data_IF_686019177490
#
_entry.id   IF_686019177490
#
_cell.length_a   1.000
_cell.length_b   1.000
_cell.length_c   1.000
_cell.angle_alpha   90.00
_cell.angle_beta   90.00
_cell.angle_gamma   90.00
#
_symmetry.space_group_name_H-M   'P 1'
#
loop_
_entity.id
_entity.type
_entity.pdbx_description
1 polymer ?
#
# COMPACT_ATOMS: atom_id res chain seq x y z
N UNK A 1 11.79 2.51 -6.85
CA UNK A 1 11.90 1.85 -5.29
C UNK A 1 10.35 0.70 -5.02
N UNK A 2 11.27 -0.25 -4.40
CA UNK A 2 9.80 -0.66 -3.49
C UNK A 2 10.05 -1.27 -2.46
N UNK A 3 8.51 -0.90 -1.20
CA UNK A 3 8.78 -0.78 0.24
C UNK A 3 7.49 -1.55 0.32
N UNK A 4 7.97 -2.50 1.46
CA UNK A 4 7.14 -3.63 2.12
C UNK A 4 6.51 -3.49 3.19
N UNK A 5 5.36 -3.04 3.83
CA UNK A 5 4.70 -2.93 4.81
C UNK A 5 3.94 -3.67 5.26
N UNK A 6 4.35 -4.42 6.98
CA UNK A 6 2.88 -5.29 7.43
C UNK A 6 2.12 -3.72 8.53
N UNK A 7 0.78 -4.28 8.23
CA UNK A 7 -0.31 -3.12 8.70
C UNK A 7 -0.94 -4.07 9.44
N UNK A 8 -1.46 -3.20 10.60
CA UNK A 8 -2.10 -3.62 11.74
C UNK A 8 -3.76 -4.32 11.00
N UNK A 9 -4.40 -5.22 11.05
CA UNK A 9 -5.77 -5.87 9.87
C UNK A 9 -6.76 -4.50 10.60
N UNK A 10 -6.99 -3.73 11.62
CA UNK A 10 -7.87 -2.66 11.87
C UNK A 10 -7.38 -1.64 11.29
N UNK A 11 -6.21 -1.18 10.87
CA UNK A 11 -5.38 -0.21 9.93
C UNK A 11 -5.56 -0.26 8.36
N UNK A 12 -5.91 -1.79 8.18
CA UNK A 12 -5.25 -1.58 6.76
C UNK A 12 -6.32 -0.78 5.60
N UNK A 13 -7.37 -1.03 5.80
CA UNK A 13 -8.60 -0.58 5.12
C UNK A 13 -8.41 1.28 5.27
N UNK A 14 -8.41 1.79 6.52
CA UNK A 14 -8.47 3.32 6.67
C UNK A 14 -7.26 3.87 5.41
N UNK A 15 -6.21 2.83 6.32
CA UNK A 15 -4.33 3.11 5.54
C UNK A 15 -4.71 3.26 3.92
N UNK A 16 -5.42 2.29 3.27
CA UNK A 16 -5.48 1.98 1.83
C UNK A 16 -6.65 3.06 1.03
N UNK A 17 -7.41 3.89 1.95
CA UNK A 17 -8.28 4.46 1.65
C UNK A 17 -7.86 5.98 1.40
N UNK A 18 -6.92 6.22 3.10
CA UNK A 18 -5.90 7.54 2.55
C UNK A 18 -4.96 7.36 1.39
N UNK A 19 -4.45 7.05 1.35
CA UNK A 19 -3.15 6.71 0.02
C UNK A 19 -4.37 6.47 -1.52
N UNK A 20 -5.70 6.03 -1.27
CA UNK A 20 -6.30 6.04 -2.95
C UNK A 20 -6.93 8.17 -2.57
N UNK A 21 -7.70 8.69 -1.72
CA UNK A 21 -7.65 9.28 -1.44
C UNK A 21 -6.87 11.15 -2.01
N UNK A 22 -5.95 10.44 -1.18
CA UNK A 22 -4.58 11.33 -1.52
C UNK A 22 -4.24 12.06 -2.68
N UNK A 23 -3.96 10.61 -3.78
CA UNK A 23 -3.26 10.68 -4.78
C UNK A 23 -4.63 10.33 -6.04
N UNK A 24 -5.97 10.01 -5.72
CA UNK A 24 -6.54 9.78 -6.76
C UNK A 24 -6.66 8.69 -7.57
N UNK A 25 -6.08 7.39 -6.72
CA UNK A 25 -6.27 6.21 -7.47
C UNK A 25 -6.87 5.55 -8.05
N UNK A 26 -6.79 5.29 -8.87
CA UNK A 26 -8.12 3.72 -9.35
C UNK A 26 -7.59 2.64 -8.33
N UNK A 27 -9.05 2.42 -7.93
CA UNK A 27 -9.05 0.77 -6.83
C UNK A 27 -9.67 -0.36 -7.53
N UNK A 28 -8.67 -1.33 -7.62
CA UNK A 28 -9.70 -3.01 -8.07
C UNK A 28 -9.30 -3.57 -6.84
N UNK A 29 -10.03 -4.39 -6.71
CA UNK A 29 -9.96 -5.33 -5.86
C UNK A 29 -11.08 -6.85 -5.79
N UNK A 30 -9.67 -8.05 -6.03
CA UNK A 30 -9.83 -9.14 -6.35
C UNK A 30 -9.80 -10.18 -4.95
N UNK A 31 -10.58 -10.24 -4.51
CA UNK A 31 -10.49 -11.78 -3.66
C UNK A 31 -9.94 -10.78 -2.14
N UNK A 32 -8.83 -11.49 -0.98
CA UNK A 32 -7.57 -10.89 -0.68
C UNK A 32 -6.86 -9.82 -0.60
N UNK A 33 -6.83 -9.21 -1.93
CA UNK A 33 -6.48 -8.40 -2.62
C UNK A 33 -6.77 -6.80 -2.80
N UNK A 34 -6.38 -6.16 -2.50
CA UNK A 34 -6.71 -4.70 -2.91
C UNK A 34 -5.35 -3.89 -3.98
N UNK A 35 -6.26 -3.66 -5.49
CA UNK A 35 -4.53 -2.64 -6.20
C UNK A 35 -4.65 -1.55 -6.00
N UNK A 36 -4.01 -0.68 -6.05
CA UNK A 36 -4.09 0.94 -6.60
C UNK A 36 -3.48 1.56 -7.48
N UNK A 37 -3.80 1.62 -8.73
CA UNK A 37 -3.16 2.23 -9.44
C UNK A 37 -3.24 3.81 -9.89
N UNK A 38 -2.48 4.58 -9.93
CA UNK A 38 -2.34 5.87 -10.60
C UNK A 38 -2.43 6.10 -12.01
N UNK A 39 -3.31 6.99 -12.69
CA UNK A 39 -3.32 7.00 -14.42
C UNK A 39 -2.14 7.48 -14.55
N UNK A 40 -1.62 8.05 -14.28
CA UNK A 40 0.43 8.68 -14.40
C UNK A 40 0.93 8.16 -13.19
N UNK A 41 1.70 6.68 -14.23
CA UNK A 41 2.44 6.37 -13.30
C UNK A 41 3.83 7.28 -12.91
N UNK A 42 4.35 8.52 -13.82
CA UNK A 42 5.35 8.85 -13.18
C UNK A 42 5.81 9.00 -12.00
N UNK A 43 4.94 9.32 -10.65
CA UNK A 43 5.56 9.09 -9.41
C UNK A 43 5.01 7.61 -8.54
N UNK A 44 4.11 6.87 -8.67
CA UNK A 44 4.11 5.71 -8.52
C UNK A 44 3.44 4.57 -9.34
N UNK A 45 4.09 3.46 -9.09
CA UNK A 45 3.32 2.99 -10.52
C UNK A 45 2.66 1.61 -9.73
N UNK A 46 2.61 1.66 -8.24
CA UNK A 46 1.83 0.63 -7.88
C UNK A 46 1.80 0.32 -6.45
N UNK A 47 0.32 0.61 -5.99
CA UNK A 47 0.31 0.03 -4.21
C UNK A 47 -0.97 -1.31 -4.62
N UNK A 48 -0.06 -2.40 -3.94
CA UNK A 48 -0.97 -3.67 -3.73
C UNK A 48 -0.96 -3.58 -2.27
N UNK A 49 -2.00 -4.17 -1.38
CA UNK A 49 -2.24 -4.55 -0.24
C UNK A 49 -2.73 -5.88 -0.34
N UNK A 50 -2.83 -6.82 0.53
CA UNK A 50 -3.14 -8.20 0.81
C UNK A 50 -3.49 -8.39 2.13
N UNK A 51 -4.68 -9.03 2.85
CA UNK A 51 -4.91 -9.74 3.78
C UNK A 51 -6.17 -10.14 4.06
N UNK A 52 -5.83 -11.61 4.21
CA UNK A 52 -6.99 -12.77 4.88
C UNK A 52 -7.36 -12.93 6.42
N UNK A 53 -7.83 -12.55 7.25
CA UNK A 53 -8.74 -12.26 8.39
C UNK A 53 -8.77 -14.05 8.62
N UNK A 54 -8.80 -15.00 8.16
CA UNK A 54 -8.63 -16.29 8.10
C UNK A 54 -7.48 -17.55 8.65
N UNK A 55 -6.13 -16.35 7.96
CA UNK A 55 -4.87 -16.75 7.75
C UNK A 55 -4.11 -15.94 7.99
N UNK A 56 -4.03 -14.59 8.09
CA UNK A 56 -3.22 -13.79 8.35
C UNK A 56 -3.24 -13.01 9.80
N UNK A 57 -2.22 -13.07 10.50
CA UNK A 57 -2.37 -12.02 11.61
C UNK A 57 -1.86 -10.39 11.34
N UNK A 58 -1.43 -10.26 10.20
CA UNK A 58 -0.82 -8.85 9.79
C UNK A 58 -1.57 -8.84 8.17
N UNK A 59 -1.88 -7.42 7.49
CA UNK A 59 -2.18 -7.23 6.65
C UNK A 59 -0.80 -6.73 5.86
N UNK A 60 -0.90 -7.35 4.43
CA UNK A 60 1.00 -6.97 3.79
C UNK A 60 0.23 -5.51 2.86
N UNK A 61 1.24 -4.89 3.00
CA UNK A 61 1.46 -3.74 2.04
C UNK A 61 2.67 -3.53 1.09
N UNK A 62 2.54 -3.90 -0.27
CA UNK A 62 3.60 -3.54 -1.15
C UNK A 62 3.12 -2.12 -2.24
N UNK A 63 4.45 -1.06 -1.99
CA UNK A 63 4.40 -0.12 -3.07
C UNK A 63 5.28 -0.28 -3.52
N UNK A 64 5.31 0.06 -4.89
CA UNK A 64 6.56 0.76 -5.71
C UNK A 64 6.63 1.90 -6.20
N UNK A 65 7.31 2.77 -5.38
CA UNK A 65 7.69 4.02 -5.94
C UNK A 65 8.46 4.68 -7.06
N UNK A 66 8.09 5.51 -7.51
CA UNK A 66 9.64 6.10 -8.65
C UNK A 66 9.88 7.04 -7.93
N UNK A 67 9.07 8.10 -7.60
CA UNK A 67 9.68 9.48 -6.82
C UNK A 67 9.78 8.80 -5.42
N UNK A 68 11.18 8.94 -4.77
CA UNK A 68 11.64 8.81 -3.74
C UNK A 68 11.23 9.79 -2.84
N UNK A 69 10.81 10.28 -2.80
CA UNK A 69 10.27 11.82 -1.79
C UNK A 69 8.72 11.31 -1.39
N UNK A 70 8.00 10.65 -2.09
CA UNK A 70 6.99 10.28 -1.05
C UNK A 70 7.09 9.13 -0.24
N UNK A 71 8.54 8.33 -0.24
CA UNK A 71 8.34 7.42 0.96
C UNK A 71 7.98 7.95 2.19
N UNK A 72 8.25 9.24 2.73
CA UNK A 72 7.81 10.05 4.26
C UNK A 72 6.26 9.90 4.15
N UNK A 73 5.89 9.74 3.35
CA UNK A 73 4.04 9.81 3.51
C UNK A 73 3.76 8.38 3.25
N UNK A 74 4.29 7.55 2.63
CA UNK A 74 4.03 5.96 2.96
C UNK A 74 4.72 5.24 4.08
N UNK A 75 5.13 6.19 5.00
CA UNK A 75 5.70 5.38 5.89
C UNK A 75 4.81 6.32 7.01
N UNK A 76 4.65 7.62 6.89
CA UNK A 76 3.52 7.83 7.53
C UNK A 76 2.26 7.36 7.87
N UNK A 77 1.97 6.62 6.90
CA UNK A 77 0.53 5.79 6.55
C UNK A 77 0.56 4.23 7.11
N UNK A 78 1.57 3.75 6.38
CA UNK A 78 2.03 2.01 6.98
C UNK A 78 2.65 1.55 8.18
N UNK A 79 3.34 2.60 8.67
CA UNK A 79 4.95 2.44 9.50
C UNK A 79 5.72 1.92 8.90
N UNK A 80 6.81 1.54 9.31
CA UNK A 80 8.46 1.67 9.08
C UNK A 80 8.40 0.34 7.92
N UNK A 81 8.48 0.29 6.71
CA UNK A 81 8.96 -0.92 5.50
C UNK A 81 9.71 -1.85 6.48
N UNK A 82 9.29 -3.11 6.37
CA UNK A 82 10.74 -4.19 6.44
C UNK A 82 11.70 -4.07 5.33
N UNK A 83 12.91 -4.86 5.57
CA UNK A 83 13.95 -4.93 4.20
C UNK A 83 13.49 -6.66 3.89
N UNK A 84 13.36 -6.54 2.99
CA UNK A 84 13.59 -7.69 1.85
C UNK A 84 15.36 -8.54 2.08
N UNK A 85 15.49 -9.58 2.71
CA UNK A 85 16.79 -9.70 2.07
C UNK A 85 17.18 -10.40 0.23
#
# INVERSE_FOLDING_TARGET
MKLFYYVDPLAYEPSMKKVREKFGMHQEVDEDKTILMLDDKSKIELVTGSYDPGHDEKALVRVVLIDATLKSFFDSVFGEPYRIK
#
